data_IF_881643748684
#
_entry.id   IF_881643748684
#
_cell.length_a   1.000
_cell.length_b   1.000
_cell.length_c   1.000
_cell.angle_alpha   90.00
_cell.angle_beta   90.00
_cell.angle_gamma   90.00
#
_symmetry.space_group_name_H-M   'P 1'
#
loop_
_entity.id
_entity.type
_entity.pdbx_description
1 polymer ?
#
# COMPACT_ATOMS: atom_id res chain seq x y z
N UNK A 1 -16.52 -7.72 14.05
CA UNK A 1 -17.38 -8.76 13.30
C UNK A 1 -18.17 -7.86 13.77
N UNK A 2 -18.81 -7.53 12.46
CA UNK A 2 -20.18 -6.24 12.35
C UNK A 2 -21.80 -7.45 12.14
N UNK A 3 -22.78 -6.81 11.97
CA UNK A 3 -24.03 -7.78 11.96
C UNK A 3 -24.51 -8.95 13.12
N UNK A 4 -23.51 -8.26 14.27
CA UNK A 4 -23.79 -9.10 15.95
C UNK A 4 -25.67 -8.72 16.03
N UNK A 5 -26.25 -9.29 15.02
CA UNK A 5 -27.91 -8.64 15.42
C UNK A 5 -28.89 -10.02 15.00
N UNK A 6 -29.70 -9.80 15.94
CA UNK A 6 -30.62 -11.18 15.98
C UNK A 6 -29.98 -12.68 15.41
N UNK A 7 -30.28 -12.99 14.87
CA UNK A 7 -30.40 -14.13 14.40
C UNK A 7 -28.68 -14.85 13.52
N UNK A 8 -28.12 -13.35 13.70
CA UNK A 8 -26.53 -13.72 13.69
C UNK A 8 -25.54 -13.20 14.66
N UNK A 9 -26.41 -12.84 15.86
CA UNK A 9 -25.61 -12.24 17.14
C UNK A 9 -24.79 -14.02 17.33
N UNK A 10 -25.05 -15.15 17.19
CA UNK A 10 -24.25 -16.25 17.91
C UNK A 10 -22.89 -16.21 16.75
N UNK A 11 -23.36 -16.41 15.63
CA UNK A 11 -22.76 -16.58 14.88
C UNK A 11 -21.22 -15.64 14.42
N UNK A 12 -21.71 -14.37 14.80
CA UNK A 12 -20.71 -13.54 14.89
C UNK A 12 -19.42 -13.64 16.19
N UNK A 13 -20.37 -14.22 17.76
CA UNK A 13 -19.71 -14.40 18.60
C UNK A 13 -18.55 -15.51 18.36
N UNK A 14 -19.36 -16.77 17.95
CA UNK A 14 -18.65 -18.09 17.58
C UNK A 14 -16.87 -17.48 17.04
N UNK A 15 -17.37 -16.62 15.98
CA UNK A 15 -16.22 -15.84 14.72
C UNK A 15 -15.46 -15.04 15.60
N UNK A 16 -16.04 -14.47 16.42
CA UNK A 16 -15.01 -13.25 17.77
C UNK A 16 -14.08 -14.22 18.23
N UNK A 17 -14.31 -15.32 18.53
CA UNK A 17 -14.06 -16.42 19.83
C UNK A 17 -12.45 -16.92 18.77
N UNK A 18 -13.05 -17.45 17.20
CA UNK A 18 -12.05 -18.02 16.06
C UNK A 18 -10.63 -17.27 16.24
N UNK A 19 -11.45 -15.82 15.97
CA UNK A 19 -10.29 -14.81 15.34
C UNK A 19 -9.71 -14.35 16.79
N UNK A 20 -9.82 -14.42 18.04
CA UNK A 20 -9.91 -13.61 19.29
C UNK A 20 -8.13 -15.14 19.37
N UNK A 21 -8.46 -16.19 19.06
CA UNK A 21 -7.74 -17.45 19.56
C UNK A 21 -6.55 -17.42 17.78
N UNK A 22 -6.92 -16.96 16.88
CA UNK A 22 -5.69 -17.08 15.48
C UNK A 22 -4.70 -15.12 16.32
N UNK A 23 -5.54 -14.08 17.00
CA UNK A 23 -4.62 -13.26 17.10
C UNK A 23 -3.73 -13.29 18.38
N UNK A 24 -3.97 -14.35 18.95
CA UNK A 24 -3.11 -14.74 20.38
C UNK A 24 -1.76 -15.55 20.17
N UNK A 25 -1.93 -16.01 18.86
CA UNK A 25 -0.34 -16.58 18.13
C UNK A 25 0.14 -15.65 17.75
N UNK A 26 -0.10 -14.42 17.03
CA UNK A 26 0.09 -13.74 16.51
C UNK A 26 0.99 -12.58 16.80
N UNK A 27 2.43 -11.90 15.98
CA UNK A 27 2.80 -11.05 16.93
C UNK A 27 2.21 -10.03 16.95
N UNK A 28 2.13 -9.13 18.24
CA UNK A 28 1.21 -7.73 17.77
C UNK A 28 1.97 -7.10 16.71
N UNK A 29 1.06 -6.35 16.01
CA UNK A 29 1.27 -5.18 15.19
C UNK A 29 1.40 -3.87 15.44
N UNK A 30 1.19 -4.21 16.70
CA UNK A 30 1.59 -2.65 17.51
C UNK A 30 2.49 -2.63 18.99
N UNK A 31 3.57 -2.41 19.10
CA UNK A 31 4.60 -2.96 20.01
C UNK A 31 3.67 -2.05 21.56
N UNK A 32 3.44 -3.32 22.88
CA UNK A 32 2.78 -2.66 24.18
C UNK A 32 1.25 -2.92 23.67
N UNK A 33 0.41 -3.02 22.44
CA UNK A 33 -0.60 -2.93 22.64
C UNK A 33 -1.52 -4.77 21.75
N UNK A 34 -2.23 -5.33 22.57
CA UNK A 34 -2.75 -6.64 22.24
C UNK A 34 -4.13 -6.26 21.82
N UNK A 35 -3.98 -6.60 20.58
CA UNK A 35 -5.32 -6.60 19.58
C UNK A 35 -6.32 -7.81 19.39
N UNK A 36 -7.45 -7.16 19.43
CA UNK A 36 -8.32 -8.14 20.07
C UNK A 36 -9.67 -8.04 19.17
N UNK A 37 -10.09 -9.06 19.06
CA UNK A 37 -11.77 -9.62 17.86
C UNK A 37 -13.14 -9.02 18.67
N UNK A 38 -14.16 -7.76 18.30
CA UNK A 38 -15.03 -7.49 19.17
C UNK A 38 -16.01 -7.71 17.74
N UNK A 39 -17.17 -7.85 18.33
CA UNK A 39 -18.30 -8.09 17.76
C UNK A 39 -19.18 -6.81 17.55
N UNK A 40 -20.10 -5.96 17.11
CA UNK A 40 -21.18 -4.91 16.83
C UNK A 40 -21.89 -5.57 15.79
N UNK A 41 -23.32 -4.74 16.30
CA UNK A 41 -23.99 -3.74 15.00
C UNK A 41 -24.38 -2.55 14.62
N UNK A 42 -23.71 -2.05 13.38
CA UNK A 42 -23.77 -1.23 13.14
C UNK A 42 -25.53 -0.82 12.57
N UNK A 43 -26.09 -2.07 12.51
CA UNK A 43 -27.94 -1.40 12.09
C UNK A 43 -28.72 -0.99 13.88
N UNK A 44 -28.30 -1.48 15.03
CA UNK A 44 -29.02 -1.64 16.28
C UNK A 44 -28.01 -0.68 17.02
N UNK A 45 -26.94 -0.32 16.63
CA UNK A 45 -25.74 0.52 17.16
C UNK A 45 -24.94 -0.46 18.32
N UNK A 46 -25.15 -1.49 18.51
CA UNK A 46 -25.05 -2.43 19.71
C UNK A 46 -23.35 -2.68 19.15
N UNK A 47 -22.57 -2.42 20.80
CA UNK A 47 -21.04 -2.33 20.85
C UNK A 47 -19.97 -1.46 19.47
N UNK A 48 -20.66 -0.22 19.09
CA UNK A 48 -20.22 0.15 18.52
C UNK A 48 -19.70 1.59 19.50
N UNK A 49 -20.38 2.16 20.22
CA UNK A 49 -20.02 3.01 21.65
C UNK A 49 -18.52 2.22 22.32
N UNK A 50 -18.30 0.95 22.53
CA UNK A 50 -17.66 0.56 23.05
C UNK A 50 -16.13 0.27 22.30
N UNK A 51 -16.40 -0.09 21.05
CA UNK A 51 -15.36 0.19 19.99
C UNK A 51 -14.64 1.76 19.90
N UNK A 52 -15.59 2.59 19.89
CA UNK A 52 -14.89 4.54 19.90
C UNK A 52 -14.22 4.04 21.12
N UNK A 53 -15.05 3.62 22.35
CA UNK A 53 -13.80 3.90 23.46
C UNK A 53 -12.86 2.85 23.24
N UNK A 54 -12.47 1.86 22.47
CA UNK A 54 -11.44 1.37 22.41
C UNK A 54 -10.69 1.66 21.40
N UNK A 55 -10.93 2.67 20.45
CA UNK A 55 -10.41 3.22 19.86
C UNK A 55 -9.49 4.31 20.63
N UNK A 56 -10.05 5.18 21.38
CA UNK A 56 -9.66 6.24 22.13
C UNK A 56 -8.42 5.68 23.13
N UNK A 57 -8.78 4.66 23.35
CA UNK A 57 -7.73 4.52 24.25
C UNK A 57 -6.69 3.80 23.74
N UNK A 58 -7.18 2.70 22.74
CA UNK A 58 -5.59 2.60 21.68
C UNK A 58 -4.63 3.45 21.15
N UNK A 59 -5.74 4.99 20.72
CA UNK A 59 -4.29 6.18 20.20
C UNK A 59 -4.04 6.51 21.80
N UNK A 60 -4.55 6.86 22.97
CA UNK A 60 -3.99 7.19 24.31
C UNK A 60 -2.14 6.07 25.18
N UNK A 61 -2.97 4.91 24.74
CA UNK A 61 -1.55 3.90 24.59
C UNK A 61 -0.58 3.99 24.24
N UNK A 62 -0.91 4.17 22.63
CA UNK A 62 0.36 4.10 21.56
C UNK A 62 1.05 5.51 21.43
N UNK A 63 0.14 6.62 22.26
CA UNK A 63 0.69 8.05 22.11
C UNK A 63 1.51 8.22 23.24
N UNK A 64 1.10 7.50 24.47
CA UNK A 64 1.94 7.86 25.59
C UNK A 64 3.12 6.74 25.62
N UNK A 65 3.05 5.64 25.02
CA UNK A 65 4.41 4.37 24.51
C UNK A 65 5.71 5.26 23.40
N UNK A 66 4.77 6.11 22.55
CA UNK A 66 5.41 7.06 21.30
C UNK A 66 5.63 5.80 20.19
N UNK A 67 4.66 4.60 20.31
CA UNK A 67 4.96 3.85 19.19
C UNK A 67 3.34 4.34 18.37
N UNK A 68 2.58 5.28 18.17
CA UNK A 68 1.73 5.92 17.39
C UNK A 68 2.55 6.79 16.47
N UNK A 69 3.55 7.78 17.00
CA UNK A 69 4.48 8.63 16.49
C UNK A 69 5.00 8.03 15.65
N UNK A 70 6.22 6.63 16.01
CA UNK A 70 7.34 6.06 15.51
C UNK A 70 6.68 5.52 14.19
N UNK A 71 5.32 4.57 14.33
CA UNK A 71 4.63 4.03 13.47
C UNK A 71 4.19 5.36 11.84
N UNK A 72 3.89 6.45 12.53
CA UNK A 72 2.99 7.67 11.52
C UNK A 72 4.49 8.04 10.35
N UNK A 73 5.57 7.89 11.31
CA UNK A 73 6.50 8.66 10.59
C UNK A 73 7.32 7.53 9.75
N UNK A 74 7.55 6.35 10.49
CA UNK A 74 7.42 4.99 9.33
C UNK A 74 6.60 5.13 7.59
N UNK A 75 5.49 5.51 9.00
CA UNK A 75 4.04 5.34 6.95
C UNK A 75 3.98 6.58 6.54
N UNK A 76 4.61 7.97 6.50
CA UNK A 76 5.43 8.80 5.76
C UNK A 76 6.28 8.65 4.99
N UNK A 77 6.99 8.03 5.56
CA UNK A 77 8.38 7.51 4.61
C UNK A 77 8.05 6.60 3.63
N UNK A 78 7.45 5.47 3.95
CA UNK A 78 6.98 4.56 2.96
C UNK A 78 6.45 5.39 2.01
N UNK A 79 5.26 5.86 2.15
CA UNK A 79 4.12 6.99 1.71
C UNK A 79 4.93 7.82 0.19
N UNK A 80 6.29 8.25 1.14
CA UNK A 80 7.08 8.66 0.31
C UNK A 80 7.35 8.28 -1.25
N UNK A 81 8.40 7.03 -0.68
CA UNK A 81 8.98 6.24 -1.34
C UNK A 81 8.09 5.80 -2.84
N UNK A 82 6.53 5.22 -2.08
CA UNK A 82 5.64 4.82 -3.03
C UNK A 82 5.40 6.08 -4.51
N UNK A 83 5.29 7.13 -3.27
CA UNK A 83 4.80 8.38 -4.26
C UNK A 83 5.97 8.39 -5.23
N UNK A 84 7.21 8.72 -5.19
CA UNK A 84 7.94 8.70 -6.06
C UNK A 84 8.61 7.57 -6.89
N UNK A 85 7.98 6.16 -6.51
CA UNK A 85 7.50 4.82 -7.27
C UNK A 85 6.76 5.18 -8.49
N UNK A 86 5.25 5.51 -8.14
CA UNK A 86 4.19 5.81 -8.59
C UNK A 86 4.89 7.31 -9.88
N UNK A 87 5.69 8.19 -10.02
CA UNK A 87 5.51 9.29 -10.42
C UNK A 87 6.26 8.69 -11.30
N UNK A 88 7.88 7.97 -11.04
CA UNK A 88 9.22 7.17 -11.83
C UNK A 88 8.68 6.45 -13.07
N UNK A 89 7.46 5.66 -12.77
CA UNK A 89 7.10 4.63 -13.48
C UNK A 89 5.81 5.38 -14.25
N UNK A 90 5.08 6.74 -14.15
CA UNK A 90 4.36 6.90 -14.62
C UNK A 90 4.89 8.28 -15.53
N UNK A 91 6.13 8.68 -14.95
CA UNK A 91 7.30 9.50 -15.93
C UNK A 91 7.40 8.62 -17.47
N UNK A 92 8.01 7.91 -16.87
CA UNK A 92 8.34 6.51 -17.84
C UNK A 92 8.06 5.94 -19.01
N UNK A 93 6.70 5.27 -18.58
CA UNK A 93 5.59 5.09 -19.46
C UNK A 93 4.96 5.67 -20.41
N UNK A 94 5.25 7.68 -19.91
CA UNK A 94 4.35 8.37 -20.45
C UNK A 94 5.09 9.16 -21.70
N UNK A 95 7.20 8.54 -21.08
CA UNK A 95 7.52 9.21 -22.78
C UNK A 95 7.41 8.32 -23.84
N UNK A 96 7.45 9.72 -24.75
CA UNK A 96 7.58 9.73 -26.07
C UNK A 96 8.44 8.72 -26.88
N UNK A 97 9.50 8.58 -26.31
CA UNK A 97 10.59 7.81 -26.79
C UNK A 97 10.30 6.44 -26.42
N UNK A 98 9.93 6.10 -25.10
CA UNK A 98 9.37 4.82 -24.86
C UNK A 98 8.30 3.73 -25.15
N UNK A 99 7.25 5.15 -24.74
CA UNK A 99 6.10 4.64 -25.94
C UNK A 99 6.17 3.73 -27.12
N UNK A 100 7.14 5.15 -27.87
CA UNK A 100 7.59 4.52 -29.71
C UNK A 100 8.07 2.60 -29.59
N UNK A 101 9.45 2.66 -28.54
CA UNK A 101 10.09 1.47 -29.13
C UNK A 101 9.65 -0.07 -27.60
N UNK A 102 8.62 0.12 -26.94
CA UNK A 102 8.11 -0.55 -25.78
C UNK A 102 7.27 -2.12 -26.52
N UNK A 103 6.39 -1.88 -27.45
CA UNK A 103 5.47 -2.35 -27.89
C UNK A 103 6.14 -3.96 -29.12
N UNK A 104 7.78 -3.29 -29.71
CA UNK A 104 9.13 -4.12 -30.04
C UNK A 104 9.25 -5.12 -29.46
N UNK A 105 9.91 -4.10 -28.10
CA UNK A 105 10.51 -5.00 -27.30
C UNK A 105 9.77 -6.01 -26.41
N UNK A 106 8.33 -5.74 -25.98
CA UNK A 106 7.55 -6.98 -25.39
C UNK A 106 7.20 -7.50 -26.16
N UNK A 107 7.38 -7.56 -27.65
CA UNK A 107 7.39 -8.56 -28.21
C UNK A 107 8.17 -9.69 -28.51
N UNK A 108 9.47 -9.24 -28.53
CA UNK A 108 10.62 -9.70 -28.70
C UNK A 108 11.27 -10.61 -27.45
N UNK A 109 11.06 -9.60 -26.24
CA UNK A 109 10.98 -10.94 -25.49
C UNK A 109 10.27 -12.23 -24.60
N UNK A 110 9.02 -11.94 -25.30
CA UNK A 110 7.63 -12.48 -25.32
C UNK A 110 8.34 -14.12 -26.11
N UNK A 111 8.71 -13.47 -27.61
CA UNK A 111 9.29 -14.64 -28.26
C UNK A 111 10.72 -15.14 -28.29
N UNK A 112 11.05 -14.54 -27.13
CA UNK A 112 12.23 -15.18 -26.61
C UNK A 112 13.87 -14.62 -27.30
N UNK A 113 13.33 -13.80 -28.29
CA UNK A 113 14.47 -13.15 -28.95
C UNK A 113 15.36 -12.51 -27.98
N UNK A 114 14.80 -11.61 -27.23
CA UNK A 114 15.69 -10.22 -26.78
C UNK A 114 15.21 -10.80 -24.84
N UNK A 115 16.51 -11.34 -24.00
CA UNK A 115 16.44 -11.41 -22.57
C UNK A 115 15.69 -10.11 -22.42
N UNK A 116 15.16 -10.24 -21.19
CA UNK A 116 13.81 -9.50 -20.06
C UNK A 116 14.93 -8.63 -19.98
N UNK A 117 15.72 -8.25 -19.16
CA UNK A 117 17.30 -7.50 -19.02
C UNK A 117 17.53 -6.95 -20.08
N UNK A 118 17.78 -7.18 -21.06
CA UNK A 118 18.14 -6.49 -22.09
C UNK A 118 16.99 -5.58 -22.34
N UNK A 119 15.72 -6.18 -22.68
CA UNK A 119 14.59 -5.25 -22.94
C UNK A 119 14.58 -4.40 -21.81
N UNK A 120 14.66 -3.88 -20.56
CA UNK A 120 14.70 -3.26 -19.41
C UNK A 120 16.01 -2.36 -19.81
N UNK A 121 16.84 -2.68 -19.88
CA UNK A 121 17.90 -1.59 -20.27
C UNK A 121 17.84 -1.18 -21.53
N UNK A 122 17.41 -1.03 -22.49
CA UNK A 122 16.97 -0.66 -23.65
C UNK A 122 16.09 0.44 -23.70
N UNK A 123 14.89 -0.04 -22.59
CA UNK A 123 13.61 0.88 -22.36
C UNK A 123 14.42 2.26 -21.84
N UNK A 124 15.05 1.75 -20.51
CA UNK A 124 15.94 2.71 -19.93
C UNK A 124 16.80 3.89 -20.36
N UNK A 125 17.57 3.43 -21.72
CA UNK A 125 18.35 3.83 -22.16
C UNK A 125 17.74 5.22 -23.38
N UNK A 126 15.96 4.98 -23.77
CA UNK A 126 15.25 5.44 -24.94
C UNK A 126 14.90 6.75 -23.92
N UNK A 127 14.99 6.70 -22.44
CA UNK A 127 14.77 8.07 -22.09
C UNK A 127 15.59 8.47 -21.62
N UNK A 128 16.74 8.43 -21.59
CA UNK A 128 18.18 9.25 -21.49
C UNK A 128 18.93 9.64 -22.70
N UNK A 129 17.99 8.95 -23.39
CA UNK A 129 18.37 9.45 -25.28
C UNK A 129 17.77 10.71 -25.01
N UNK A 130 16.24 10.83 -24.99
CA UNK A 130 15.38 12.14 -25.29
C UNK A 130 16.01 13.05 -24.07
N UNK A 131 16.13 12.98 -22.85
CA UNK A 131 16.28 14.05 -22.08
C UNK A 131 17.52 14.32 -22.15
N UNK A 132 18.77 13.71 -23.06
CA UNK A 132 19.92 14.88 -23.40
C UNK A 132 19.91 15.36 -24.96
N UNK A 133 18.93 15.03 -25.67
CA UNK A 133 18.83 15.67 -27.01
C UNK A 133 19.03 17.72 -26.61
N UNK A 134 19.69 18.11 -27.52
CA UNK A 134 19.50 19.72 -27.07
C UNK A 134 18.14 20.35 -27.56
N UNK A 135 17.50 21.42 -26.92
CA UNK A 135 16.37 22.01 -27.35
C UNK A 135 16.46 22.56 -28.47
N UNK A 136 15.22 22.23 -29.08
CA UNK A 136 15.28 23.39 -30.23
C UNK A 136 15.42 24.62 -30.15
N UNK A 137 15.36 25.62 -28.78
CA UNK A 137 16.10 26.60 -28.73
C UNK A 137 17.12 27.37 -28.62
N UNK A 138 18.00 26.40 -28.52
CA UNK A 138 19.68 26.90 -28.95
C UNK A 138 20.12 26.87 -30.05
N UNK A 139 19.58 27.10 -31.21
CA UNK A 139 19.66 27.38 -32.26
C UNK A 139 18.94 28.44 -33.00
N UNK A 140 19.39 29.91 -32.65
CA UNK A 140 19.30 31.26 -33.42
C UNK A 140 20.14 32.30 -32.96
N UNK A 141 20.48 32.69 -34.03
CA UNK A 141 22.36 33.23 -34.33
C UNK A 141 22.25 34.37 -33.57
#
# INVERSE_FOLDING_TARGET
INKADGKDALKAQAARVEYNRALHYLTPATAGWRTQAYTCSALTGDGVTELRALIDRFRAETTASGAFEARRRRQNREWLHMLVEEQLLAFFFNDPAVKAVLPQIEQAVSDGELPAMAGARRLLDAVRAADNAPSPDDTQP
#
